data_IF_029378441412
#
_entry.id   IF_029378441412
#
_cell.length_a   1.000
_cell.length_b   1.000
_cell.length_c   1.000
_cell.angle_alpha   90.00
_cell.angle_beta   90.00
_cell.angle_gamma   90.00
#
_symmetry.space_group_name_H-M   'P 1'
#
loop_
_entity.id
_entity.type
_entity.pdbx_description
1 polymer ?
#
# COMPACT_ATOMS: atom_id res chain seq x y z
N UNK A 1 10.36 -0.08 26.68
CA UNK A 1 9.23 0.02 26.64
C UNK A 1 8.78 0.31 25.42
N UNK A 2 8.03 -0.26 23.77
CA UNK A 2 7.65 0.16 22.97
C UNK A 2 6.48 1.23 23.20
N UNK A 3 6.35 2.45 22.76
CA UNK A 3 4.99 3.33 23.07
C UNK A 3 4.46 3.14 21.59
N UNK A 4 5.06 2.40 20.95
CA UNK A 4 4.59 2.65 19.00
C UNK A 4 5.18 1.27 18.41
N UNK A 5 4.08 0.64 17.70
CA UNK A 5 4.16 -0.43 16.98
C UNK A 5 3.70 -0.11 15.60
N UNK A 6 4.64 -0.46 14.36
CA UNK A 6 4.08 -0.21 13.30
C UNK A 6 4.74 -1.72 12.61
N UNK A 7 3.26 -2.01 11.76
CA UNK A 7 3.42 -3.17 11.17
C UNK A 7 3.24 -2.80 9.62
N UNK A 8 3.98 -3.51 8.77
CA UNK A 8 3.77 -3.31 7.04
C UNK A 8 3.29 -4.93 6.92
N UNK A 9 2.07 -4.22 6.15
CA UNK A 9 0.92 -5.34 6.04
C UNK A 9 1.13 -5.96 4.64
N UNK A 10 1.22 -6.96 4.52
CA UNK A 10 1.01 -7.63 2.40
C UNK A 10 -0.76 -8.34 2.55
N UNK A 11 -0.50 -9.20 1.48
CA UNK A 11 -1.43 -10.14 1.55
C UNK A 11 -1.07 -11.44 1.39
N UNK A 12 -0.06 -11.83 2.61
CA UNK A 12 0.63 -13.33 2.86
C UNK A 12 0.06 -13.90 4.01
N UNK A 13 0.19 -14.94 4.02
CA UNK A 13 -0.06 -15.78 5.02
C UNK A 13 0.35 -15.50 6.41
N UNK A 14 2.04 -15.26 5.95
CA UNK A 14 3.28 -14.41 7.23
C UNK A 14 2.77 -13.29 7.83
N UNK A 15 2.24 -12.32 6.89
CA UNK A 15 1.30 -11.06 6.98
C UNK A 15 0.33 -11.10 8.39
N UNK A 16 -0.38 -12.23 8.16
CA UNK A 16 -1.26 -12.39 9.20
C UNK A 16 -0.41 -12.54 10.45
N UNK A 17 0.13 -13.67 10.63
CA UNK A 17 0.97 -14.27 11.84
C UNK A 17 1.50 -12.93 12.10
N UNK A 18 2.49 -12.09 11.67
CA UNK A 18 2.92 -10.64 11.95
C UNK A 18 2.07 -10.02 12.55
N UNK A 19 1.16 -9.63 12.33
CA UNK A 19 -0.33 -8.71 13.18
C UNK A 19 -0.82 -9.34 14.06
N UNK A 20 -0.80 -11.13 13.85
CA UNK A 20 -1.34 -11.51 15.20
C UNK A 20 -0.51 -11.08 16.52
N UNK A 21 1.42 -11.19 16.54
CA UNK A 21 1.88 -10.98 17.23
C UNK A 21 2.20 -9.46 17.83
N UNK A 22 2.28 -8.41 16.36
CA UNK A 22 2.41 -7.26 16.91
C UNK A 22 0.99 -6.99 18.03
N UNK A 23 -0.09 -7.53 17.51
CA UNK A 23 -1.25 -7.01 18.47
C UNK A 23 -1.20 -7.59 19.84
N UNK A 24 -0.50 -8.67 20.23
CA UNK A 24 -0.49 -9.39 21.55
C UNK A 24 0.62 -8.92 21.90
N UNK A 25 1.61 -8.45 21.20
CA UNK A 25 2.92 -7.28 21.85
C UNK A 25 2.18 -5.55 22.36
N UNK A 26 1.47 -5.43 21.63
CA UNK A 26 0.87 -4.48 21.97
C UNK A 26 -0.49 -4.26 22.88
N UNK A 27 -1.13 -4.99 23.14
CA UNK A 27 -2.06 -5.36 24.21
C UNK A 27 -1.29 -5.60 25.50
N UNK A 28 -0.02 -6.68 25.44
CA UNK A 28 0.43 -6.63 26.34
C UNK A 28 1.40 -5.18 27.22
N UNK A 29 1.77 -4.63 26.26
CA UNK A 29 2.38 -2.99 26.72
C UNK A 29 1.69 -2.36 26.61
N UNK A 30 0.41 -1.96 26.40
CA UNK A 30 -0.64 -1.11 26.10
C UNK A 30 0.32 -0.21 25.35
N UNK A 31 0.32 -0.20 24.25
CA UNK A 31 1.46 0.50 22.99
C UNK A 31 0.28 0.71 21.80
N UNK A 32 0.80 1.62 21.16
CA UNK A 32 -0.08 2.25 20.03
C UNK A 32 0.57 1.25 18.83
N UNK A 33 -0.60 0.54 18.28
CA UNK A 33 -0.18 -0.51 17.24
C UNK A 33 -0.73 0.28 15.49
N UNK A 34 0.04 0.78 14.33
CA UNK A 34 -0.49 1.18 13.69
C UNK A 34 -0.06 0.30 12.14
N UNK A 35 -0.76 0.11 11.54
CA UNK A 35 -1.13 -0.95 10.43
C UNK A 35 -0.87 0.18 9.36
N UNK A 36 0.29 -0.24 8.13
CA UNK A 36 0.36 0.16 7.25
C UNK A 36 0.65 -0.56 5.86
N UNK A 37 -0.48 -0.84 4.82
CA UNK A 37 0.02 -1.51 3.71
C UNK A 37 0.25 -0.67 2.69
N UNK A 38 1.63 -0.78 1.65
CA UNK A 38 2.05 0.24 0.88
C UNK A 38 1.76 -1.16 -0.60
N UNK A 39 1.23 -0.05 -1.40
CA UNK A 39 0.22 -0.28 -2.48
C UNK A 39 1.50 0.20 -3.72
N UNK A 40 2.14 -0.76 -4.36
CA UNK A 40 3.09 -0.69 -5.75
C UNK A 40 1.96 -0.01 -7.06
N UNK A 41 2.81 1.27 -7.53
CA UNK A 41 1.84 1.10 -8.86
C UNK A 41 1.76 0.42 -9.90
N UNK A 42 2.62 -0.57 -9.38
CA UNK A 42 2.78 -1.81 -10.90
C UNK A 42 1.34 -2.91 -10.34
N UNK A 43 0.84 -2.67 -8.93
CA UNK A 43 0.29 -3.94 -8.58
C UNK A 43 -1.33 -3.81 -9.53
N UNK A 44 -2.04 -4.70 -9.69
CA UNK A 44 -2.93 -5.02 -9.59
C UNK A 44 -4.10 -4.47 -8.77
N UNK A 45 -4.98 -3.63 -9.27
CA UNK A 45 -5.68 -2.96 -8.36
C UNK A 45 -5.27 -1.92 -7.83
N UNK A 46 -3.95 -1.68 -7.87
CA UNK A 46 -3.02 0.22 -7.10
C UNK A 46 -4.08 0.79 -7.78
N UNK A 47 -4.56 2.38 -6.62
CA UNK A 47 -4.79 3.43 -7.31
C UNK A 47 -3.84 4.17 -8.32
N UNK A 48 -4.41 4.15 -9.93
CA UNK A 48 -3.47 3.96 -10.78
C UNK A 48 -2.62 5.76 -10.07
N UNK A 49 -1.55 6.39 -10.11
CA UNK A 49 -1.04 7.35 -9.62
C UNK A 49 -1.97 8.37 -11.06
N UNK A 50 -3.27 8.88 -10.87
CA UNK A 50 -3.44 10.02 -11.78
C UNK A 50 -2.54 10.86 -11.97
N UNK A 51 -1.46 11.39 -12.73
CA UNK A 51 -0.64 12.38 -12.98
C UNK A 51 -1.48 13.65 -12.97
N UNK A 52 -0.59 14.63 -12.30
CA UNK A 52 -1.19 16.18 -12.35
C UNK A 52 -1.39 16.57 -13.42
N UNK A 53 -0.71 16.03 -14.65
CA UNK A 53 -1.25 16.45 -15.83
C UNK A 53 -1.72 15.14 -16.46
N UNK A 54 -2.60 15.10 -17.00
CA UNK A 54 -3.64 14.26 -17.91
C UNK A 54 -3.09 14.05 -19.42
N UNK A 55 -2.00 14.74 -19.88
CA UNK A 55 -1.66 14.72 -21.00
C UNK A 55 -0.40 13.63 -20.84
N UNK A 56 0.31 13.30 -19.87
CA UNK A 56 1.14 12.76 -19.27
C UNK A 56 0.76 11.25 -19.45
N UNK A 57 -0.22 10.96 -19.43
CA UNK A 57 -0.74 9.34 -19.59
C UNK A 57 -0.77 9.04 -20.56
N UNK A 58 -0.58 9.62 -22.00
CA UNK A 58 -0.70 9.63 -23.37
C UNK A 58 0.73 9.51 -23.85
N UNK A 59 0.86 8.68 -24.93
CA UNK A 59 0.49 9.00 -26.34
C UNK A 59 -0.70 7.87 -26.46
N UNK A 60 -2.08 7.82 -26.59
CA UNK A 60 -2.79 7.38 -27.49
C UNK A 60 -2.23 7.06 -28.55
N UNK A 61 -1.02 5.74 -28.71
CA UNK A 61 -0.69 5.26 -29.37
C UNK A 61 -1.87 4.96 -30.97
N UNK A 62 -1.86 5.52 -31.78
CA UNK A 62 -2.79 5.87 -32.62
C UNK A 62 -3.83 6.65 -33.53
N UNK A 63 -3.30 7.73 -33.74
CA UNK A 63 -4.11 9.00 -33.90
C UNK A 63 -3.82 9.80 -35.01
N UNK A 64 -2.18 9.11 -35.50
CA UNK A 64 -2.11 9.61 -36.71
C UNK A 64 -2.43 9.68 -38.26
N UNK A 65 -3.79 8.75 -38.05
CA UNK A 65 -4.34 8.46 -38.64
C UNK A 65 -6.16 8.58 -39.13
N UNK A 66 -6.34 10.63 -39.13
CA UNK A 66 -6.92 11.05 -39.58
C UNK A 66 -7.31 12.57 -39.68
N UNK A 67 -6.85 13.61 -40.76
CA UNK A 67 -6.42 14.79 -41.12
C UNK A 67 -6.55 14.27 -42.36
#
# INVERSE_FOLDING_TARGET
MSDKIVVAMDMSEMGQEVFRNALSLSLNNNSQLMLLHVLSGEEENSPLPIPPDLKQLYPAQGNDLTL
#
